data_IF_622005274449
#
_entry.id   IF_622005274449
#
_cell.length_a   1.000
_cell.length_b   1.000
_cell.length_c   1.000
_cell.angle_alpha   90.00
_cell.angle_beta   90.00
_cell.angle_gamma   90.00
#
_symmetry.space_group_name_H-M   'P 1'
#
loop_
_entity.id
_entity.type
_entity.pdbx_description
1 polymer ?
#
# COMPACT_ATOMS: atom_id res chain seq x y z
N UNK A 1 15.16 -2.74 -4.80
CA UNK A 1 13.76 -2.57 -4.23
C UNK A 1 13.44 -2.71 -3.39
N UNK A 2 13.06 -4.14 -3.38
CA UNK A 2 12.46 -4.66 -1.99
C UNK A 2 12.72 -4.46 -0.50
N UNK A 3 14.59 -4.02 -0.45
CA UNK A 3 14.88 -3.63 0.72
C UNK A 3 14.26 -2.09 1.10
N UNK A 4 14.39 -1.61 0.29
CA UNK A 4 13.85 0.21 0.47
C UNK A 4 12.61 0.45 0.89
N UNK A 5 11.48 -0.83 0.33
CA UNK A 5 10.15 -0.27 0.20
C UNK A 5 10.04 -1.16 1.98
N UNK A 6 10.85 -1.95 2.05
CA UNK A 6 10.67 -2.72 3.73
C UNK A 6 11.09 -1.50 4.70
N UNK A 7 11.64 -0.54 4.47
CA UNK A 7 12.28 0.71 5.48
C UNK A 7 11.26 1.64 5.35
N UNK A 8 11.20 1.64 4.11
CA UNK A 8 9.86 2.94 4.10
C UNK A 8 8.35 2.19 4.83
N UNK A 9 8.33 1.00 4.66
CA UNK A 9 6.90 0.30 5.36
C UNK A 9 7.45 0.52 7.48
N UNK A 10 8.83 0.57 7.41
CA UNK A 10 9.14 0.46 8.85
C UNK A 10 8.92 1.55 9.17
N UNK A 11 8.97 2.94 8.51
CA UNK A 11 8.85 4.14 8.97
C UNK A 11 10.02 5.01 8.86
N UNK A 12 11.16 4.83 7.87
CA UNK A 12 12.00 5.74 7.45
C UNK A 12 13.02 5.64 8.51
N UNK A 13 12.97 4.67 9.47
CA UNK A 13 14.43 5.27 10.66
C UNK A 13 15.76 5.45 10.13
N UNK A 14 16.02 4.93 8.86
CA UNK A 14 17.43 5.34 8.20
C UNK A 14 17.53 6.53 7.78
N UNK A 15 16.37 7.42 7.45
CA UNK A 15 16.63 8.80 7.31
C UNK A 15 16.08 9.57 8.51
N UNK A 16 15.62 9.36 9.48
CA UNK A 16 14.74 9.98 10.27
C UNK A 16 15.80 9.67 11.84
N UNK A 17 15.90 8.65 11.99
CA UNK A 17 16.56 7.96 13.54
C UNK A 17 17.06 8.89 14.23
N UNK A 18 18.32 9.71 13.49
CA UNK A 18 19.11 10.19 14.39
C UNK A 18 18.93 11.47 15.25
N UNK A 19 17.60 12.04 14.72
CA UNK A 19 16.89 13.13 15.52
C UNK A 19 16.21 13.17 16.74
N UNK A 20 15.64 11.37 16.77
CA UNK A 20 15.17 11.25 18.24
C UNK A 20 13.55 12.08 17.52
N UNK A 21 13.26 11.63 16.07
CA UNK A 21 11.99 13.01 15.61
C UNK A 21 11.07 11.22 15.78
N UNK A 22 10.08 11.56 16.65
CA UNK A 22 8.70 10.34 16.68
C UNK A 22 7.50 11.00 15.45
N UNK A 23 7.27 10.26 14.18
CA UNK A 23 6.27 10.73 13.42
C UNK A 23 6.79 11.82 12.62
N UNK A 24 8.36 12.07 12.44
CA UNK A 24 8.63 13.19 11.48
C UNK A 24 8.12 12.79 9.59
N UNK A 25 8.10 11.36 9.23
CA UNK A 25 7.45 11.00 8.22
C UNK A 25 6.18 11.01 7.44
N UNK A 26 5.56 12.33 6.92
CA UNK A 26 4.22 11.85 6.03
C UNK A 26 5.15 11.53 4.91
N UNK A 27 4.32 10.33 4.89
CA UNK A 27 4.09 9.20 3.49
C UNK A 27 2.92 9.51 3.02
N UNK A 28 3.56 9.58 1.44
CA UNK A 28 2.20 9.42 0.31
C UNK A 28 2.82 9.06 -0.90
N UNK A 29 1.77 8.73 -1.50
CA UNK A 29 2.56 7.88 -2.95
C UNK A 29 1.64 8.69 -3.87
N UNK A 30 0.86 9.45 -4.10
CA UNK A 30 0.42 10.86 -4.65
C UNK A 30 -0.10 12.35 -4.59
N UNK A 31 0.25 13.28 -4.80
CA UNK A 31 -0.16 14.70 -4.32
C UNK A 31 -0.45 15.34 -5.14
N UNK A 32 -1.35 16.66 -5.18
CA UNK A 32 -0.96 17.37 -5.94
C UNK A 32 -0.53 17.76 -7.03
N UNK A 33 1.12 17.50 -6.99
CA UNK A 33 2.38 17.36 -8.32
C UNK A 33 2.01 15.64 -8.80
N UNK A 34 1.98 16.03 -9.83
CA UNK A 34 1.78 14.48 -10.71
C UNK A 34 0.81 14.11 -11.36
N UNK A 35 0.63 12.39 -11.34
CA UNK A 35 -0.38 11.82 -11.46
C UNK A 35 -1.39 11.51 -10.15
N UNK A 36 -2.65 11.62 -10.39
CA UNK A 36 -3.66 11.24 -9.52
C UNK A 36 -3.24 9.45 -8.87
N UNK A 37 -3.72 8.84 -7.97
CA UNK A 37 -3.71 7.48 -8.18
C UNK A 37 -4.49 6.04 -8.69
N UNK A 38 -5.08 6.55 -9.54
CA UNK A 38 -5.84 6.28 -10.44
C UNK A 38 -4.98 6.19 -12.04
N UNK A 39 -4.11 7.77 -12.02
CA UNK A 39 -3.43 7.62 -13.80
C UNK A 39 -2.19 7.20 -13.13
N UNK A 40 -1.59 6.99 -11.75
CA UNK A 40 -0.43 6.16 -11.45
C UNK A 40 -0.29 5.48 -12.32
N UNK A 41 -1.89 4.11 -12.36
CA UNK A 41 -1.41 2.98 -13.11
C UNK A 41 -2.00 3.05 -14.35
N UNK A 42 -2.84 4.03 -14.79
CA UNK A 42 -3.12 4.20 -16.34
C UNK A 42 -2.71 5.16 -17.41
N UNK A 43 -1.59 5.47 -17.01
CA UNK A 43 -0.53 6.40 -17.74
C UNK A 43 0.88 5.84 -17.69
N UNK A 44 1.84 5.98 -19.01
CA UNK A 44 3.05 5.95 -18.57
C UNK A 44 3.46 7.16 -18.91
N UNK A 45 2.84 8.09 -20.10
CA UNK A 45 3.32 9.06 -20.24
C UNK A 45 2.22 10.16 -19.57
N UNK A 46 2.78 11.43 -19.58
CA UNK A 46 1.97 12.43 -19.24
C UNK A 46 1.28 12.95 -20.42
N UNK A 47 0.07 13.60 -19.95
CA UNK A 47 -0.46 14.06 -21.33
C UNK A 47 -0.93 15.74 -20.66
N UNK A 48 0.02 16.62 -20.88
CA UNK A 48 -0.39 17.50 -19.81
C UNK A 48 -0.76 19.07 -21.20
N UNK A 49 -1.06 18.41 -22.53
CA UNK A 49 -1.62 18.89 -23.74
C UNK A 49 -2.24 19.87 -23.29
N UNK A 50 -3.17 19.68 -23.09
CA UNK A 50 -4.53 20.80 -22.48
C UNK A 50 -3.65 22.70 -21.64
N UNK A 51 -2.51 22.01 -21.14
CA UNK A 51 -1.76 22.97 -20.06
C UNK A 51 -1.79 24.07 -21.34
N UNK A 52 -1.17 24.04 -22.62
CA UNK A 52 -0.98 24.83 -23.66
C UNK A 52 0.55 24.92 -23.85
N UNK A 53 1.33 24.32 -23.39
CA UNK A 53 2.98 24.63 -23.09
C UNK A 53 3.80 23.33 -24.11
N UNK A 54 2.32 22.59 -25.09
CA UNK A 54 3.24 21.78 -25.68
C UNK A 54 3.64 20.83 -24.91
N UNK A 55 3.47 19.97 -23.66
CA UNK A 55 3.71 19.03 -22.82
C UNK A 55 4.72 18.68 -22.41
N UNK A 56 5.43 20.26 -22.36
CA UNK A 56 6.42 20.55 -21.54
C UNK A 56 6.70 20.82 -20.26
N UNK A 57 5.55 20.68 -19.33
CA UNK A 57 5.39 21.10 -18.19
C UNK A 57 4.91 19.97 -17.86
N UNK A 58 5.04 19.74 -16.35
CA UNK A 58 5.24 18.59 -15.83
C UNK A 58 6.78 17.70 -15.38
N UNK A 59 6.76 16.59 -14.47
CA UNK A 59 7.64 16.05 -14.48
C UNK A 59 7.48 14.57 -15.37
N UNK A 60 8.16 14.29 -16.16
CA UNK A 60 8.92 13.32 -17.19
C UNK A 60 8.92 11.64 -16.33
N UNK A 61 9.43 11.09 -14.86
CA UNK A 61 9.65 10.69 -14.20
C UNK A 61 8.69 9.93 -12.94
N UNK A 62 7.12 9.79 -13.51
CA UNK A 62 6.31 9.75 -12.81
C UNK A 62 6.24 8.39 -11.77
N UNK A 63 7.47 7.17 -12.74
CA UNK A 63 7.33 6.10 -11.93
C UNK A 63 6.18 5.20 -12.29
N UNK A 64 5.18 6.05 -12.88
CA UNK A 64 3.68 5.18 -13.11
C UNK A 64 3.71 3.75 -13.77
N UNK A 65 2.90 3.04 -13.74
CA UNK A 65 2.51 1.95 -14.78
C UNK A 65 1.24 1.72 -15.46
N UNK A 66 1.07 1.98 -16.66
CA UNK A 66 -0.50 2.13 -17.31
C UNK A 66 -1.61 0.33 -16.98
N UNK A 67 -0.93 -0.35 -16.28
CA UNK A 67 -0.74 -1.94 -16.50
C UNK A 67 -1.20 -2.54 -17.60
N UNK A 68 -1.13 -2.15 -19.08
CA UNK A 68 -1.20 -2.87 -19.98
C UNK A 68 -1.60 -1.62 -21.64
N UNK A 69 -2.83 -0.44 -20.91
CA UNK A 69 -3.18 0.08 -21.59
C UNK A 69 -3.12 1.73 -21.52
N UNK A 70 -2.66 2.25 -22.54
CA UNK A 70 -2.78 3.96 -22.00
C UNK A 70 -4.00 4.58 -21.98
N UNK A 71 -4.09 5.07 -20.50
CA UNK A 71 -5.48 5.90 -20.44
C UNK A 71 -6.48 5.17 -20.49
N UNK A 72 -7.81 5.37 -20.59
CA UNK A 72 -9.19 4.38 -20.46
C UNK A 72 -9.00 3.21 -21.52
N UNK A 73 -9.60 2.09 -20.71
CA UNK A 73 -9.82 1.02 -21.54
C UNK A 73 -10.74 0.03 -21.10
N UNK A 74 -11.70 -0.24 -22.31
CA UNK A 74 -12.79 -1.73 -21.67
C UNK A 74 -12.30 -2.85 -21.42
N UNK A 75 -11.06 -2.95 -21.67
CA UNK A 75 -10.25 -4.14 -20.97
C UNK A 75 -10.70 -4.38 -19.60
N UNK A 76 -11.47 -5.62 -19.34
CA UNK A 76 -12.01 -6.02 -18.01
C UNK A 76 -10.62 -6.52 -17.39
N UNK A 77 -9.62 -7.10 -17.51
CA UNK A 77 -8.22 -7.17 -17.36
C UNK A 77 -7.82 -6.30 -16.46
N UNK A 78 -7.24 -5.64 -17.62
CA UNK A 78 -6.25 -3.93 -17.18
C UNK A 78 -7.39 -3.57 -15.88
N UNK A 79 -8.82 -3.14 -16.23
CA UNK A 79 -9.05 -2.83 -15.04
C UNK A 79 -9.52 -3.02 -13.76
N UNK A 80 -9.70 -4.78 -14.00
CA UNK A 80 -9.12 -5.11 -12.40
C UNK A 80 -7.93 -5.30 -11.47
N UNK A 81 -7.02 -5.03 -13.02
CA UNK A 81 -5.55 -4.98 -12.11
C UNK A 81 -4.86 -3.91 -11.73
N UNK A 82 -5.68 -2.67 -12.06
CA UNK A 82 -5.78 -1.37 -12.20
C UNK A 82 -6.29 -0.67 -10.48
N UNK A 83 -7.37 -1.61 -10.36
CA UNK A 83 -8.17 -1.27 -8.67
C UNK A 83 -7.38 -2.09 -8.16
N UNK A 84 -6.53 -3.80 -8.76
CA UNK A 84 -5.94 -3.86 -7.42
C UNK A 84 -4.83 -3.47 -6.94
N UNK A 85 -3.82 -2.42 -8.15
CA UNK A 85 -2.88 -1.68 -7.95
C UNK A 85 -3.25 0.18 -6.81
N UNK A 86 -4.65 -0.14 -7.27
CA UNK A 86 -4.74 1.31 -6.07
C UNK A 86 -4.82 0.73 -4.59
N UNK A 87 -6.03 -0.39 -4.56
CA UNK A 87 -5.97 -1.27 -3.52
C UNK A 87 -4.91 -1.52 -2.73
N UNK A 88 -3.65 -1.92 -3.63
CA UNK A 88 -2.04 -2.26 -2.82
C UNK A 88 -1.42 -1.27 -2.19
N UNK A 89 -1.36 0.33 -3.52
CA UNK A 89 -0.91 1.40 -2.63
C UNK A 89 -2.16 1.83 -1.55
N UNK A 90 -2.83 1.78 -1.07
CA UNK A 90 -3.99 2.38 -0.48
C UNK A 90 -3.29 1.34 0.91
N UNK A 91 -3.53 -0.42 1.07
CA UNK A 91 -3.13 -1.20 1.92
C UNK A 91 -1.42 -0.92 2.62
N UNK A 92 -0.69 -0.18 0.97
CA UNK A 92 0.63 -0.32 2.10
C UNK A 92 0.60 0.76 2.46
N UNK A 93 0.23 1.82 1.96
CA UNK A 93 0.30 3.47 3.08
C UNK A 93 -0.48 3.44 4.16
N UNK A 94 -1.46 2.57 4.34
CA UNK A 94 -2.08 2.04 5.28
C UNK A 94 -1.62 1.74 6.77
N UNK A 95 -0.75 0.57 6.35
CA UNK A 95 0.09 -0.28 7.24
C UNK A 95 1.77 0.32 7.32
N UNK A 96 1.86 1.41 6.47
CA UNK A 96 3.22 1.70 7.25
C UNK A 96 3.22 2.88 8.11
N UNK A 97 4.74 2.60 9.04
CA UNK A 97 4.57 3.53 10.13
C UNK A 97 5.17 5.06 9.50
N UNK A 98 4.92 6.25 9.78
CA UNK A 98 4.49 7.52 9.57
C UNK A 98 2.81 7.82 9.71
N UNK A 99 2.89 9.15 9.22
CA UNK A 99 1.52 9.85 9.04
C UNK A 99 0.83 9.90 7.43
N UNK A 100 0.58 9.17 6.84
CA UNK A 100 -0.21 8.82 5.42
C UNK A 100 -1.06 10.25 5.18
N UNK A 101 -1.12 10.20 3.91
CA UNK A 101 -1.41 11.11 3.41
C UNK A 101 -2.22 10.56 2.05
N UNK A 102 -3.34 11.15 1.54
CA UNK A 102 -3.77 10.60 0.27
C UNK A 102 -4.26 12.18 -0.40
N UNK A 103 -4.44 12.13 -1.53
CA UNK A 103 -4.55 13.49 -2.33
C UNK A 103 -6.08 12.63 -2.39
N UNK A 104 -7.05 14.03 -2.35
CA UNK A 104 -8.15 14.08 -2.66
C UNK A 104 -8.90 13.61 -3.82
N UNK A 105 -9.83 12.35 -3.12
CA UNK A 105 -10.71 11.96 -4.78
C UNK A 105 -9.89 10.51 -4.74
N UNK A 106 -8.63 10.21 -5.08
CA UNK A 106 -8.10 8.62 -4.82
C UNK A 106 -8.53 8.03 -4.10
N UNK A 107 -9.29 7.92 -3.32
CA UNK A 107 -10.32 6.54 -2.91
C UNK A 107 -11.41 6.50 -3.43
N UNK A 108 -11.85 7.03 -4.35
CA UNK A 108 -13.12 6.79 -5.63
C UNK A 108 -12.39 6.94 -6.83
N UNK A 109 -10.95 7.33 -7.14
CA UNK A 109 -10.02 6.94 -8.20
C UNK A 109 -10.08 7.84 -9.53
N UNK A 110 -10.29 9.10 -8.51
CA UNK A 110 -9.87 10.39 -9.23
C UNK A 110 -8.99 10.32 -10.15
N UNK A 111 -9.09 11.29 -11.54
CA UNK A 111 -8.15 11.01 -12.31
C UNK A 111 -8.28 12.61 -13.56
N UNK A 112 -6.83 12.68 -13.33
CA UNK A 112 -6.93 14.06 -14.38
C UNK A 112 -6.53 13.61 -16.12
N UNK A 113 -6.63 12.99 -16.49
CA UNK A 113 -6.71 11.88 -17.56
C UNK A 113 -5.34 12.33 -17.96
N UNK A 114 -4.28 11.83 -17.32
CA UNK A 114 -2.74 11.97 -17.95
C UNK A 114 -2.43 12.54 -17.22
N UNK A 115 -3.31 14.14 -17.23
CA UNK A 115 -2.40 14.98 -16.68
C UNK A 115 -1.92 15.33 -15.53
N UNK A 116 -0.46 15.18 -15.38
CA UNK A 116 0.22 15.02 -14.10
C UNK A 116 0.63 16.50 -13.43
N UNK A 117 0.09 17.58 -14.17
CA UNK A 117 0.07 19.26 -13.77
C UNK A 117 -0.73 20.00 -13.82
N UNK A 118 -2.15 19.90 -13.01
CA UNK A 118 -3.08 20.24 -13.96
C UNK A 118 -2.81 21.75 -13.40
N UNK A 119 -2.11 22.16 -13.00
CA UNK A 119 -2.32 23.33 -12.52
C UNK A 119 -2.94 24.97 -12.76
N UNK A 120 -3.14 25.11 -14.09
CA UNK A 120 -3.94 25.97 -14.86
C UNK A 120 -5.48 25.31 -15.28
N UNK A 121 -6.01 23.90 -14.84
CA UNK A 121 -7.19 23.76 -15.79
C UNK A 121 -7.88 23.87 -14.35
N UNK A 122 -9.17 24.73 -14.71
CA UNK A 122 -10.12 25.08 -14.02
C UNK A 122 -11.14 24.51 -14.41
N UNK A 123 -11.28 23.38 -14.51
CA UNK A 123 -11.88 22.32 -15.15
C UNK A 123 -12.85 20.96 -14.91
N UNK A 124 -13.30 20.28 -16.13
CA UNK A 124 -13.25 18.58 -15.69
C UNK A 124 -12.29 18.10 -15.43
N UNK A 125 -11.14 18.73 -16.10
CA UNK A 125 -9.71 17.76 -15.76
C UNK A 125 -9.31 17.98 -13.99
N UNK A 126 -9.26 19.03 -13.31
CA UNK A 126 -9.24 19.30 -11.82
C UNK A 126 -10.09 18.64 -11.13
N UNK A 127 -11.73 19.00 -11.64
CA UNK A 127 -12.51 18.39 -10.85
C UNK A 127 -12.71 17.23 -10.27
N UNK A 128 -12.85 17.13 -9.28
CA UNK A 128 -13.44 15.70 -8.37
C UNK A 128 -15.37 15.28 -8.92
N UNK A 129 -14.98 14.52 -9.85
CA UNK A 129 -15.98 13.69 -10.39
C UNK A 129 -16.77 12.58 -9.36
N UNK A 130 -17.86 13.03 -8.69
CA UNK A 130 -18.56 12.50 -7.58
C UNK A 130 -19.27 11.56 -8.20
N UNK A 131 -19.80 11.40 -9.24
CA UNK A 131 -20.07 10.10 -10.16
C UNK A 131 -19.27 8.83 -10.38
N UNK A 132 -18.01 9.56 -10.18
CA UNK A 132 -17.14 7.90 -10.00
C UNK A 132 -17.50 7.00 -8.47
N UNK A 133 -17.51 8.00 -7.20
CA UNK A 133 -17.82 7.17 -6.34
C UNK A 133 -18.92 6.11 -6.34
N UNK A 134 -19.77 6.11 -7.29
CA UNK A 134 -20.46 5.10 -7.86
C UNK A 134 -19.83 3.87 -8.28
N UNK A 135 -19.44 4.60 -9.25
CA UNK A 135 -18.28 3.65 -10.09
C UNK A 135 -17.47 2.86 -9.10
N UNK A 136 -16.79 3.57 -8.83
CA UNK A 136 -15.52 2.74 -7.57
C UNK A 136 -16.13 2.68 -6.07
N UNK A 137 -17.21 2.51 -6.05
CA UNK A 137 -17.68 2.22 -4.35
C UNK A 137 -16.73 0.71 -3.87
N UNK A 138 -16.72 0.37 -4.64
CA UNK A 138 -15.76 -1.19 -3.88
C UNK A 138 -14.24 -0.66 -3.37
N UNK A 139 -13.38 0.65 -4.24
CA UNK A 139 -12.20 1.06 -3.55
C UNK A 139 -12.40 2.19 -2.51
N UNK A 140 -13.62 3.13 -2.47
CA UNK A 140 -13.71 3.86 -1.02
C UNK A 140 -14.90 3.08 -0.32
N UNK A 141 -15.03 2.04 -0.05
CA UNK A 141 -15.08 1.46 0.91
C UNK A 141 -14.06 0.03 1.50
N UNK A 142 -12.98 0.34 0.65
CA UNK A 142 -12.23 -0.66 1.22
C UNK A 142 -11.13 0.16 1.53
N UNK A 143 -10.68 1.46 1.08
CA UNK A 143 -10.23 2.81 2.24
C UNK A 143 -10.74 3.25 3.37
N UNK A 144 -12.34 2.94 3.37
CA UNK A 144 -13.05 3.30 4.30
C UNK A 144 -12.82 1.84 5.73
N UNK A 145 -12.73 1.07 5.19
CA UNK A 145 -11.71 -0.43 6.13
C UNK A 145 -10.49 -0.03 6.45
N UNK A 146 -9.46 -0.11 5.52
CA UNK A 146 -8.16 0.31 5.78
C UNK A 146 -8.11 1.24 6.55
N UNK A 147 -8.75 2.78 6.78
CA UNK A 147 -8.92 3.42 7.97
C UNK A 147 -9.12 3.37 8.89
N UNK A 148 -10.35 2.24 9.41
CA UNK A 148 -10.68 1.97 10.31
C UNK A 148 -9.52 0.88 11.22
N UNK A 149 -8.93 0.09 10.05
CA UNK A 149 -7.64 -1.06 10.18
C UNK A 149 -6.32 -0.42 10.96
N UNK A 150 -6.13 0.96 10.27
CA UNK A 150 -5.11 1.56 11.07
C UNK A 150 -5.45 2.16 12.28
N UNK A 151 -6.57 2.38 12.64
CA UNK A 151 -7.23 3.35 13.81
C UNK A 151 -7.34 2.12 15.03
N UNK A 152 -7.81 0.60 14.71
CA UNK A 152 -7.64 -0.38 15.10
C UNK A 152 -6.46 -0.58 16.04
N UNK A 153 -5.30 -0.65 15.25
CA UNK A 153 -3.88 -1.39 15.48
C UNK A 153 -2.98 -0.70 15.62
N UNK A 154 -2.51 -0.52 16.94
CA UNK A 154 -1.04 0.69 16.63
C UNK A 154 -0.20 -0.26 16.57
N UNK A 155 -0.31 -0.79 16.42
CA UNK A 155 1.54 -1.43 15.87
C UNK A 155 1.61 -0.89 14.47
N UNK A 156 0.64 -0.65 13.63
CA UNK A 156 1.30 -0.04 12.45
C UNK A 156 1.59 1.19 12.77
N UNK A 157 1.52 2.07 13.57
CA UNK A 157 1.40 3.68 14.01
C UNK A 157 2.64 4.10 14.67
N UNK A 158 3.06 2.85 15.89
CA UNK A 158 4.18 2.98 16.61
C UNK A 158 4.53 1.71 17.14
N UNK A 159 5.91 2.20 17.49
CA UNK A 159 6.30 0.90 18.81
C UNK A 159 5.63 1.16 20.00
N UNK A 160 4.97 -0.07 20.66
CA UNK A 160 4.40 0.30 22.10
C UNK A 160 4.92 -0.41 23.23
N UNK A 161 5.74 -1.54 22.63
CA UNK A 161 6.33 -2.06 23.91
C UNK A 161 7.94 -3.06 23.28
N UNK A 162 8.47 -2.29 22.44
CA UNK A 162 10.00 -2.91 21.85
C UNK A 162 10.00 -4.00 21.79
N UNK A 163 8.72 -4.67 20.95
CA UNK A 163 8.41 -6.21 20.68
C UNK A 163 7.65 -6.88 21.60
N UNK A 164 6.86 -7.93 21.30
CA UNK A 164 6.25 -9.35 22.20
C UNK A 164 6.79 -10.24 21.82
N UNK A 165 6.51 -11.58 22.63
CA UNK A 165 6.23 -12.88 22.76
C UNK A 165 7.74 -13.35 21.45
N UNK A 166 8.87 -12.90 22.60
CA UNK A 166 9.89 -13.26 21.46
C UNK A 166 10.52 -12.66 20.04
N UNK A 167 9.41 -11.87 19.55
CA UNK A 167 9.71 -10.89 18.11
C UNK A 167 10.43 -9.30 18.75
N UNK A 168 11.26 -8.88 18.06
CA UNK A 168 11.39 -7.29 17.93
C UNK A 168 10.11 -7.05 17.42
N UNK A 169 10.35 -5.54 17.93
CA UNK A 169 9.06 -4.31 17.44
C UNK A 169 8.51 -4.24 16.04
N UNK A 170 10.44 -4.45 15.21
CA UNK A 170 10.01 -4.62 13.53
C UNK A 170 10.78 -5.71 13.52
N UNK A 171 10.27 -6.77 12.18
CA UNK A 171 11.20 -7.74 11.79
C UNK A 171 10.81 -7.79 9.79
N UNK A 172 11.24 -8.02 9.10
CA UNK A 172 11.96 -8.12 7.92
C UNK A 172 11.56 -9.85 7.33
N UNK A 173 10.99 -10.12 6.49
CA UNK A 173 10.72 -11.81 5.41
C UNK A 173 10.68 -11.78 4.55
N UNK A 174 11.18 -12.54 3.56
CA UNK A 174 11.21 -12.93 2.31
C UNK A 174 10.14 -13.99 2.25
N UNK A 175 10.13 -14.79 1.02
CA UNK A 175 9.07 -15.81 1.16
C UNK A 175 9.15 -17.06 2.16
N UNK A 176 10.28 -16.74 2.81
CA UNK A 176 10.83 -17.50 4.21
C UNK A 176 10.92 -16.60 5.11
N UNK A 177 10.54 -16.86 6.51
CA UNK A 177 10.72 -15.84 7.62
C UNK A 177 12.37 -15.79 7.78
N UNK A 178 12.23 -14.08 8.85
CA UNK A 178 13.71 -13.86 9.41
C UNK A 178 14.73 -13.47 7.64
N UNK A 179 14.31 -12.64 6.71
CA UNK A 179 15.25 -11.86 6.53
C UNK A 179 16.59 -10.59 6.57
N UNK A 180 17.57 -11.07 7.14
CA UNK A 180 18.26 -9.95 7.24
C UNK A 180 18.34 -8.53 6.39
N UNK A 181 18.32 -9.44 4.70
CA UNK A 181 18.81 -8.20 3.85
C UNK A 181 17.86 -8.71 2.53
N UNK A 182 17.44 -8.48 1.53
CA UNK A 182 17.17 -8.76 0.37
C UNK A 182 17.90 -8.53 -0.94
N UNK A 183 17.63 -9.19 -1.48
CA UNK A 183 18.56 -9.81 -2.68
C UNK A 183 17.77 -8.25 -3.63
N UNK A 184 18.72 -7.94 -4.98
CA UNK A 184 18.70 -6.98 -5.64
C UNK A 184 17.11 -7.51 -6.80
N UNK A 185 17.20 -8.44 -7.06
CA UNK A 185 15.86 -9.52 -7.63
C UNK A 185 14.43 -9.67 -7.01
N UNK A 186 14.46 -9.51 -5.37
CA UNK A 186 13.37 -10.00 -4.73
C UNK A 186 12.19 -9.21 -5.02
N UNK A 187 11.15 -9.62 -5.32
CA UNK A 187 9.54 -8.56 -5.51
C UNK A 187 8.64 -8.88 -4.25
N UNK A 188 8.92 -10.07 -3.46
CA UNK A 188 8.43 -10.20 -2.47
C UNK A 188 8.70 -9.26 -1.03
N UNK A 189 7.92 -8.47 -0.17
CA UNK A 189 8.33 -8.28 1.33
C UNK A 189 7.64 -8.45 2.33
N UNK A 190 7.73 -8.88 3.11
CA UNK A 190 7.40 -8.93 4.54
C UNK A 190 7.82 -8.69 5.16
N UNK A 191 6.87 -7.88 5.86
CA UNK A 191 7.03 -6.64 7.19
C UNK A 191 6.23 -6.87 8.34
N UNK A 192 6.81 -7.61 9.41
CA UNK A 192 6.02 -7.69 10.71
C UNK A 192 6.33 -6.56 11.92
N UNK A 193 4.65 -5.95 12.52
CA UNK A 193 5.11 -5.60 13.62
C UNK A 193 4.55 -6.17 14.97
N UNK A 194 5.39 -6.12 15.70
CA UNK A 194 4.68 -6.98 16.83
C UNK A 194 5.03 -5.99 18.22
N UNK A 195 4.28 -6.19 19.57
CA UNK A 195 4.18 -5.68 20.75
C UNK A 195 3.04 -5.67 21.14
N UNK A 196 2.64 -5.59 22.65
CA UNK A 196 1.95 -5.79 23.56
C UNK A 196 1.00 -4.52 24.41
N UNK A 197 0.40 -4.28 24.36
CA UNK A 197 -0.46 -2.72 25.02
C UNK A 197 -0.82 -3.27 26.44
N UNK A 198 -0.63 -2.51 27.15
CA UNK A 198 -0.95 -2.38 28.45
C UNK A 198 -2.46 -2.93 28.57
N UNK A 199 -3.27 -4.21 29.13
CA UNK A 199 -4.17 -4.53 29.56
C UNK A 199 -4.15 -5.54 28.18
N UNK A 200 -3.93 -5.71 26.71
CA UNK A 200 -3.85 -6.65 25.94
C UNK A 200 -2.76 -7.54 26.03
N UNK A 201 -3.57 -9.04 25.37
CA UNK A 201 -2.30 -9.57 24.67
C UNK A 201 -1.74 -9.00 23.98
N UNK A 202 -0.61 -10.17 23.58
CA UNK A 202 0.49 -9.89 22.68
C UNK A 202 -0.28 -9.82 21.17
N UNK A 203 -0.21 -8.81 20.24
CA UNK A 203 -0.50 -8.73 18.94
C UNK A 203 0.71 -8.72 17.97
N UNK A 204 0.75 -8.85 16.82
CA UNK A 204 1.06 -8.93 15.29
C UNK A 204 0.83 -8.13 14.44
N UNK A 205 0.97 -7.81 13.72
CA UNK A 205 0.53 -6.86 12.12
C UNK A 205 1.82 -7.79 11.35
N UNK A 206 1.61 -8.46 10.31
CA UNK A 206 2.22 -8.72 8.97
C UNK A 206 1.77 -8.31 7.82
N UNK A 207 3.00 -7.43 7.25
CA UNK A 207 2.38 -7.36 5.73
C UNK A 207 2.81 -7.39 4.78
N UNK A 208 2.35 -8.98 3.78
CA UNK A 208 2.69 -9.23 3.03
C UNK A 208 2.65 -8.80 1.62
N UNK A 209 3.69 -8.40 0.63
CA UNK A 209 3.99 -7.67 -0.84
C UNK A 209 4.32 -8.38 -1.80
N UNK A 210 3.59 -8.72 -2.42
CA UNK A 210 4.22 -9.34 -3.53
C UNK A 210 3.62 -8.55 -4.64
N UNK A 211 5.17 -7.56 -5.31
CA UNK A 211 5.37 -6.87 -6.92
C UNK A 211 5.87 -7.98 -7.30
N UNK A 212 6.24 -9.51 -7.81
CA UNK A 212 6.29 -10.44 -8.84
C UNK A 212 5.00 -10.46 -9.92
N UNK A 213 5.12 -11.09 -10.64
CA UNK A 213 4.11 -11.27 -11.67
C UNK A 213 3.95 -12.59 -11.92
N UNK A 214 4.30 -13.03 -10.61
CA UNK A 214 3.55 -14.80 -10.45
C UNK A 214 3.16 -15.31 -9.26
N UNK A 215 2.53 -15.66 -9.03
CA UNK A 215 1.98 -16.29 -7.15
C UNK A 215 3.23 -17.20 -6.54
N UNK A 216 3.80 -16.39 -5.49
CA UNK A 216 4.30 -17.29 -4.71
C UNK A 216 4.11 -17.85 -3.33
N UNK A 217 4.52 -18.73 -2.89
CA UNK A 217 4.77 -19.59 -1.77
C UNK A 217 5.16 -19.22 -0.47
N UNK A 218 4.20 -18.55 0.43
CA UNK A 218 5.26 -17.47 1.53
C UNK A 218 5.23 -18.74 2.69
N UNK A 219 6.23 -18.84 3.53
CA UNK A 219 6.05 -19.05 5.10
C UNK A 219 6.35 -18.16 6.28
N UNK A 220 5.00 -17.98 6.60
CA UNK A 220 5.04 -16.62 7.92
C UNK A 220 5.92 -16.76 9.11
N UNK A 221 6.59 -16.34 10.31
CA UNK A 221 7.33 -16.56 11.25
C UNK A 221 6.03 -17.82 12.26
N UNK A 222 6.44 -18.30 13.14
CA UNK A 222 5.72 -19.19 13.70
C UNK A 222 5.25 -18.43 15.01
N UNK A 223 4.44 -18.24 15.31
CA UNK A 223 3.41 -17.87 16.16
C UNK A 223 3.77 -18.33 17.63
N UNK A 224 3.82 -17.91 19.01
CA UNK A 224 4.01 -18.25 20.47
C UNK A 224 2.27 -19.46 20.15
N UNK A 225 2.58 -20.30 21.28
CA UNK A 225 1.43 -21.37 21.50
C UNK A 225 0.34 -20.66 21.95
N UNK A 226 -0.87 -20.50 21.89
CA UNK A 226 -1.98 -20.01 21.51
C UNK A 226 -2.59 -18.76 21.02
N UNK A 227 -1.98 -18.37 19.97
CA UNK A 227 -1.93 -17.25 19.01
C UNK A 227 -1.81 -17.70 17.76
N UNK A 228 -3.01 -17.41 16.66
CA UNK A 228 -3.23 -17.69 15.34
C UNK A 228 -3.16 -16.70 14.61
N UNK A 229 -2.58 -16.49 12.90
CA UNK A 229 -2.66 -16.19 12.20
C UNK A 229 -4.09 -15.60 11.68
N UNK A 230 -4.76 -14.40 11.34
CA UNK A 230 -5.88 -14.13 11.02
C UNK A 230 -5.15 -12.98 9.53
N UNK A 231 -6.34 -13.78 8.86
CA UNK A 231 -6.00 -12.53 7.29
C UNK A 231 -6.81 -11.28 7.70
N UNK A 232 -6.51 -10.22 7.68
CA UNK A 232 -7.62 -8.85 7.84
C UNK A 232 -7.72 -8.51 6.67
N UNK A 233 -6.88 -8.45 5.51
CA UNK A 233 -7.24 -7.96 4.29
C UNK A 233 -6.47 -8.55 2.96
N UNK A 234 -7.46 -8.57 1.88
CA UNK A 234 -6.41 -9.13 0.72
C UNK A 234 -6.76 -8.20 -0.20
N UNK A 235 -6.00 -7.20 -1.29
CA UNK A 235 -6.33 -6.58 -2.28
C UNK A 235 -6.37 -7.50 -3.49
N UNK A 236 -6.28 -8.90 -3.59
CA UNK A 236 -7.18 -9.32 -4.70
C UNK A 236 -8.63 -9.07 -4.58
N UNK A 237 -9.60 -9.72 -3.22
CA UNK A 237 -10.64 -9.72 -3.41
C UNK A 237 -11.29 -8.14 -3.05
N UNK A 238 -12.35 -7.47 -3.62
CA UNK A 238 -13.08 -6.16 -3.75
C UNK A 238 -13.68 -5.87 -2.35
N UNK A 239 -14.01 -6.81 -1.57
CA UNK A 239 -14.54 -6.54 0.02
C UNK A 239 -13.29 -7.64 0.98
N UNK A 240 -12.89 -6.68 1.79
CA UNK A 240 -12.34 -7.32 2.69
C UNK A 240 -12.71 -8.89 3.50
N UNK A 241 -12.48 -9.52 3.70
CA UNK A 241 -13.08 -10.93 4.41
C UNK A 241 -12.16 -11.24 5.29
N UNK A 242 -12.01 -10.84 6.70
CA UNK A 242 -11.37 -11.34 7.58
C UNK A 242 -11.73 -12.60 7.95
N UNK A 243 -10.47 -13.54 8.62
CA UNK A 243 -10.93 -14.82 9.05
C UNK A 243 -9.31 -15.81 9.66
N UNK A 244 -9.66 -16.43 10.15
CA UNK A 244 -8.18 -17.91 10.15
C UNK A 244 -7.64 -17.79 8.92
N UNK A 245 -6.45 -17.74 9.03
CA UNK A 245 -4.98 -18.42 7.56
C UNK A 245 -5.36 -19.76 7.36
N UNK A 246 -5.61 -20.73 9.25
CA UNK A 246 -5.29 -21.95 8.90
C UNK A 246 -3.99 -22.88 8.64
N UNK A 247 -3.35 -21.63 9.22
CA UNK A 247 -1.56 -22.48 9.45
C UNK A 247 -0.63 -21.03 8.82
N UNK A 248 0.72 -21.75 9.53
CA UNK A 248 1.53 -20.55 8.77
C UNK A 248 2.22 -20.11 7.45
N UNK A 249 1.58 -21.11 6.26
CA UNK A 249 1.70 -21.23 4.87
C UNK A 249 0.81 -20.73 4.27
N UNK A 250 1.03 -19.78 3.23
CA UNK A 250 -0.06 -19.23 2.31
C UNK A 250 0.38 -18.91 0.94
N UNK A 251 -0.52 -18.86 -0.01
CA UNK A 251 -0.42 -18.48 -1.87
C UNK A 251 -0.62 -17.84 -1.91
N UNK A 252 0.38 -16.42 -1.90
CA UNK A 252 -0.14 -14.52 -2.31
C UNK A 252 0.42 -14.73 -4.31
N UNK A 253 -0.40 -13.84 -4.23
CA UNK A 253 -1.10 -13.93 -6.03
C UNK A 253 0.04 -12.75 -6.81
N UNK A 254 -0.19 -12.79 -7.82
CA UNK A 254 0.97 -11.77 -8.58
C UNK A 254 0.37 -10.63 -8.13
N UNK A 255 0.93 -9.39 -8.03
CA UNK A 255 0.65 -8.35 -7.65
C UNK A 255 -0.24 -7.65 -6.67
N UNK A 256 -0.12 -8.28 -5.45
CA UNK A 256 -1.13 -8.55 -4.21
C UNK A 256 -0.26 -8.48 -3.02
N UNK A 257 -1.25 -7.49 -2.18
CA UNK A 257 -1.13 -7.16 -1.03
C UNK A 257 -2.20 -8.26 0.00
N UNK A 258 -1.30 -8.82 1.29
CA UNK A 258 -1.63 -9.19 2.44
C UNK A 258 -1.96 -8.29 3.18
N UNK A 259 -2.59 -8.47 4.39
CA UNK A 259 -2.36 -8.01 5.95
C UNK A 259 -3.04 -8.88 6.47
N UNK A 260 -2.02 -9.80 7.65
CA UNK A 260 -2.83 -10.32 8.29
C UNK A 260 -2.38 -9.91 9.89
N UNK A 261 -3.26 -10.60 10.64
CA UNK A 261 -3.10 -10.37 12.53
C UNK A 261 -2.70 -12.04 13.37
N UNK A 262 -1.70 -11.58 14.44
CA UNK A 262 -1.57 -12.72 14.77
C UNK A 262 -1.70 -12.11 16.16
N UNK A 263 -2.57 -13.02 17.16
CA UNK A 263 -3.23 -12.82 18.33
C UNK A 263 -3.47 -14.37 18.96
#
# INVERSE_FOLDING_TARGET
MAQAAALRIAGSRDIYADHDRKNASVNFITCHDGFTLYDLFSYNVKHNEPNGWNNTDGANDNNSWNCGAEGETDDPQVEALRRRMVRNACALLMCSRGIPMFLAGDEFCNTQFGNNNAYCQDNEISWLDWERLGQYKDIFCFFQYMIRFRKTHRLVRANVSDGACGFPDVSFHGVKPWCGSFAEYERYVGVMFAGQEEGEGPRTVYIASNAYWEPLDVKLPVLPDGMEWELAADTWENVPCPGPLGGNEFRIRPRTVMVMVGK
#
